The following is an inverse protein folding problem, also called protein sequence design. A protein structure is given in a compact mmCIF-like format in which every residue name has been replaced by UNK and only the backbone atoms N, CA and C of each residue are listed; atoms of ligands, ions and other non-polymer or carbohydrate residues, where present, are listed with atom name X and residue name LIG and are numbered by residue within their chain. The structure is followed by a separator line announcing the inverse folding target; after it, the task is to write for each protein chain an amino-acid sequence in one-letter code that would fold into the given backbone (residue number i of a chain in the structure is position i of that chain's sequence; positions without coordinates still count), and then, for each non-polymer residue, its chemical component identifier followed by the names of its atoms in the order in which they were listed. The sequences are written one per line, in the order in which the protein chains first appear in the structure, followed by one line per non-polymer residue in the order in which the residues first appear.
data_IF_296357392387
#
_entry.id   IF_296357392387
#
_cell.length_a   1.000
_cell.length_b   1.000
_cell.length_c   1.000
_cell.angle_alpha   90.00
_cell.angle_beta   90.00
_cell.angle_gamma   90.00
#
_symmetry.space_group_name_H-M   'P 1'
#
loop_
_entity.id
_entity.type
_entity.pdbx_description
1 polymer ?
#
# COMPACT_ATOMS: atom_id res chain seq x y z
N UNK A 1 9.99 -1.45 -8.70
CA UNK A 1 9.21 -2.74 -8.93
C UNK A 1 8.57 -3.15 -7.94
N UNK A 2 8.97 -3.10 -6.43
CA UNK A 2 7.88 -3.35 -5.36
C UNK A 2 6.93 -3.01 -5.47
N UNK A 3 6.95 -1.59 -5.77
CA UNK A 3 5.30 -0.69 -6.25
C UNK A 3 4.76 -1.60 -7.05
N UNK A 4 4.64 -1.87 -7.97
CA UNK A 4 4.14 -3.16 -9.02
C UNK A 4 3.44 -4.14 -8.28
N UNK A 5 4.40 -4.90 -7.47
CA UNK A 5 3.08 -5.96 -6.76
C UNK A 5 2.58 -5.35 -6.02
N UNK A 6 2.28 -4.29 -4.82
CA UNK A 6 1.86 -3.81 -4.14
C UNK A 6 0.62 -3.15 -5.24
N UNK A 7 0.77 -2.71 -6.14
CA UNK A 7 -0.29 -1.70 -6.94
C UNK A 7 -1.21 -3.24 -7.81
N UNK A 8 -0.59 -4.89 -7.64
CA UNK A 8 -1.78 -5.57 -8.49
C UNK A 8 -2.04 -6.09 -7.34
N UNK A 9 -1.56 -6.49 -6.16
CA UNK A 9 -2.31 -6.79 -4.75
C UNK A 9 -3.63 -5.97 -4.59
N UNK A 10 -3.95 -4.71 -5.14
CA UNK A 10 -4.02 -3.34 -4.62
C UNK A 10 -5.23 -3.65 -6.02
N UNK A 11 -5.14 -4.11 -7.13
CA UNK A 11 -6.24 -4.34 -8.28
C UNK A 11 -6.75 -5.98 -7.97
N UNK A 12 -6.56 -6.54 -7.09
CA UNK A 12 -6.98 -8.42 -6.69
C UNK A 12 -6.80 -9.05 -8.32
N UNK A 13 -5.40 -8.64 -8.56
CA UNK A 13 -4.60 -9.28 -9.95
C UNK A 13 -4.15 -10.67 -9.28
N UNK A 14 -3.95 -11.70 -9.80
CA UNK A 14 -2.92 -12.89 -9.31
C UNK A 14 -1.71 -12.40 -9.87
N UNK A 15 -0.70 -12.27 -8.74
CA UNK A 15 0.66 -12.52 -9.15
C UNK A 15 1.35 -13.15 -9.84
N UNK A 16 1.52 -13.22 -11.18
CA UNK A 16 2.53 -13.97 -11.51
C UNK A 16 3.30 -14.95 -11.17
N UNK A 17 3.44 -16.36 -11.29
CA UNK A 17 4.17 -16.80 -10.49
C UNK A 17 5.73 -16.64 -10.11
N UNK A 18 6.05 -15.93 -11.45
CA UNK A 18 7.61 -15.76 -11.46
C UNK A 18 8.12 -14.13 -10.13
N UNK A 19 6.81 -13.63 -10.16
CA UNK A 19 6.57 -12.41 -9.01
C UNK A 19 7.33 -12.71 -7.69
N UNK A 20 7.30 -14.15 -7.37
CA UNK A 20 7.43 -14.48 -6.04
C UNK A 20 9.15 -14.81 -5.77
N UNK A 21 9.61 -15.25 -6.93
CA UNK A 21 11.09 -15.33 -7.01
C UNK A 21 11.89 -14.26 -7.28
N UNK A 22 11.48 -13.27 -7.67
CA UNK A 22 11.89 -11.66 -8.15
C UNK A 22 11.67 -10.91 -6.89
N UNK A 23 11.31 -10.94 -6.09
CA UNK A 23 10.19 -10.36 -4.32
C UNK A 23 10.80 -11.26 -3.51
N UNK A 24 11.62 -12.49 -4.07
CA UNK A 24 12.43 -13.26 -2.83
C UNK A 24 13.96 -12.72 -3.30
N UNK A 25 14.52 -12.50 -4.31
CA UNK A 25 15.54 -11.60 -4.62
C UNK A 25 16.42 -10.58 -4.15
N UNK A 26 17.28 -10.49 -2.99
CA UNK A 26 17.60 -9.60 -2.19
C UNK A 26 18.38 -8.60 -2.98
N UNK A 27 17.28 -7.51 -3.13
CA UNK A 27 17.56 -6.59 -3.66
C UNK A 27 18.15 -5.35 -2.92
N UNK A 28 19.33 -4.44 -3.33
CA UNK A 28 19.94 -3.38 -2.06
C UNK A 28 18.70 -2.42 -1.79
N UNK A 29 17.67 -2.22 -1.18
CA UNK A 29 16.56 -1.83 -1.23
C UNK A 29 17.10 -1.24 0.41
N UNK A 30 17.34 0.30 -0.39
CA UNK A 30 17.07 1.11 1.05
C UNK A 30 16.49 0.95 2.06
N UNK A 31 16.64 1.14 3.20
CA UNK A 31 15.20 0.68 3.73
C UNK A 31 14.28 1.97 4.35
N UNK A 32 13.26 1.31 3.24
CA UNK A 32 11.71 2.15 4.21
C UNK A 32 12.00 2.32 5.38
N UNK A 33 11.88 3.04 6.08
CA UNK A 33 11.36 3.30 7.55
C UNK A 33 10.17 3.76 7.95
N UNK A 34 9.77 3.36 8.83
CA UNK A 34 8.15 3.99 8.97
C UNK A 34 8.69 4.74 10.00
N UNK A 35 8.32 6.16 9.88
CA UNK A 35 9.17 7.09 10.37
C UNK A 35 8.17 7.46 11.55
N UNK A 36 6.48 7.24 11.04
CA UNK A 36 5.81 7.07 12.31
C UNK A 36 5.42 5.56 12.56
N UNK A 37 5.86 4.73 12.83
CA UNK A 37 5.40 3.06 13.20
C UNK A 37 4.19 3.37 14.24
N UNK A 38 4.14 3.92 15.00
CA UNK A 38 2.79 4.08 15.86
C UNK A 38 1.41 4.40 14.94
N UNK A 39 1.47 5.38 13.77
CA UNK A 39 0.66 5.38 13.26
C UNK A 39 0.30 4.72 12.32
N UNK A 40 1.02 4.06 11.41
CA UNK A 40 0.82 3.24 10.98
C UNK A 40 0.09 1.68 11.65
N UNK A 41 0.63 1.43 12.52
CA UNK A 41 0.06 0.08 13.51
C UNK A 41 -1.19 0.48 14.00
N UNK A 42 -1.68 1.83 13.96
CA UNK A 42 -2.77 1.96 14.15
C UNK A 42 -3.72 2.11 12.99
N UNK A 43 -3.26 2.64 11.65
CA UNK A 43 -4.09 2.31 10.64
C UNK A 43 -4.56 1.08 10.27
N UNK A 44 -3.30 -0.09 10.47
CA UNK A 44 -3.71 -1.49 10.88
C UNK A 44 -5.08 -2.29 11.47
N UNK A 45 -4.87 -1.53 12.46
CA UNK A 45 -5.67 -1.86 13.83
C UNK A 45 -6.99 -1.24 13.75
N UNK A 46 -7.25 -0.04 13.44
CA UNK A 46 -8.65 0.20 12.32
C UNK A 46 -9.37 -0.43 11.28
N UNK A 47 -8.05 -0.96 10.09
CA UNK A 47 -8.58 -1.79 9.29
C UNK A 47 -9.24 -2.64 9.57
N UNK A 48 -8.63 -3.72 10.63
CA UNK A 48 -8.90 -4.84 11.23
C UNK A 48 -10.48 -5.02 11.52
N UNK A 49 -10.75 -3.65 12.01
CA UNK A 49 -11.54 -3.61 13.28
C UNK A 49 -12.89 -2.87 12.74
N UNK A 50 -12.94 -2.74 10.84
CA UNK A 50 -13.76 -2.42 10.22
C UNK A 50 -13.97 -1.04 10.62
N UNK A 51 -12.98 0.05 10.93
CA UNK A 51 -13.46 1.30 11.37
C UNK A 51 -13.19 2.30 10.32
N UNK A 52 -14.23 2.35 9.19
CA UNK A 52 -14.14 2.84 8.09
C UNK A 52 -13.64 4.60 8.39
N UNK A 53 -14.40 4.89 8.92
CA UNK A 53 -14.15 6.43 9.66
C UNK A 53 -12.64 7.16 9.92
N UNK A 54 -12.14 6.08 10.28
CA UNK A 54 -10.51 5.87 11.32
C UNK A 54 -9.54 6.01 9.68
N UNK A 55 -10.05 4.63 9.40
CA UNK A 55 -9.06 4.66 8.20
C UNK A 55 -8.62 5.58 6.63
N UNK A 56 -9.98 5.95 6.24
CA UNK A 56 -9.95 7.29 5.98
C UNK A 56 -9.06 8.08 6.14
N UNK A 57 -9.53 8.79 7.49
CA UNK A 57 -8.65 9.80 8.15
C UNK A 57 -7.01 9.48 8.40
N UNK A 58 -6.64 8.52 8.92
CA UNK A 58 -5.48 8.38 9.63
C UNK A 58 -4.34 7.54 8.15
N UNK A 59 -5.24 6.77 6.92
CA UNK A 59 -4.85 7.12 5.51
C UNK A 59 -4.07 8.83 4.90
N UNK A 60 -5.15 9.46 4.90
CA UNK A 60 -4.53 10.46 4.48
C UNK A 60 -3.74 11.49 5.53
N UNK A 61 -4.02 11.56 6.51
CA UNK A 61 -2.83 11.83 7.49
C UNK A 61 -1.33 10.94 7.31
N UNK A 62 -1.62 10.03 7.32
CA UNK A 62 0.03 9.09 6.84
C UNK A 62 0.63 9.40 5.85
N UNK A 63 -0.37 9.36 4.80
CA UNK A 63 0.46 10.08 3.22
C UNK A 63 0.16 11.19 2.75
N UNK A 64 0.51 11.61 3.87
CA UNK A 64 0.05 13.31 3.81
C UNK A 64 -1.00 14.05 2.31
N UNK A 65 -1.57 13.02 2.80
CA UNK A 65 -2.85 13.36 0.79
C UNK A 65 -1.93 12.93 -0.30
N UNK A 66 -1.00 12.75 -0.84
CA UNK A 66 -0.40 11.91 -1.53
C UNK A 66 -0.68 10.54 -2.01
N UNK A 67 -0.55 10.42 -3.13
CA UNK A 67 -0.21 8.93 -3.24
C UNK A 67 1.27 8.44 -3.44
N UNK A 68 1.37 7.31 -2.28
CA UNK A 68 3.04 6.82 -2.39
C UNK A 68 4.07 6.49 -3.67
N UNK A 69 4.66 7.08 -3.92
CA UNK A 69 5.88 7.14 -5.14
C UNK A 69 6.72 5.78 -5.67
N UNK A 70 7.02 5.44 -6.15
CA UNK A 70 7.65 4.19 -6.66
C UNK A 70 8.83 3.73 -5.10
N UNK A 71 9.45 5.04 -4.71
CA UNK A 71 10.08 4.14 -3.65
C UNK A 71 9.65 4.12 -2.40
N UNK A 72 8.43 4.28 -2.66
CA UNK A 72 7.30 4.33 -0.84
C UNK A 72 6.45 2.94 -1.17
N UNK A 73 7.27 1.98 -1.25
CA UNK A 73 6.37 0.32 -1.99
C UNK A 73 5.57 0.25 -0.51
N UNK A 74 6.54 -0.08 0.71
CA UNK A 74 5.96 -0.22 1.79
C UNK A 74 4.85 0.85 2.24
N UNK A 75 4.91 1.97 2.32
CA UNK A 75 3.34 2.74 2.41
C UNK A 75 2.04 2.53 1.80
N UNK A 76 2.53 2.24 0.27
CA UNK A 76 1.42 1.69 -0.47
C UNK A 76 1.06 0.70 0.08
N UNK A 77 1.59 -0.39 -0.26
CA UNK A 77 1.04 -1.47 0.38
C UNK A 77 0.13 -1.81 1.64
N UNK A 78 0.71 -0.91 3.04
CA UNK A 78 0.16 -0.88 4.00
C UNK A 78 -1.52 0.02 4.20
N UNK A 79 -1.30 0.96 3.04
CA UNK A 79 -2.64 1.82 2.89
C UNK A 79 -3.53 1.00 1.89
N UNK A 80 -3.04 0.47 1.02
CA UNK A 80 -4.05 -0.86 0.35
C UNK A 80 -4.66 -1.56 1.00
N UNK A 81 -3.93 -2.46 1.83
CA UNK A 81 -4.28 -3.45 3.01
C UNK A 81 -5.41 -2.59 3.76
N UNK A 82 -4.82 -1.77 4.94
CA UNK A 82 -5.93 -0.72 5.49
C UNK A 82 -7.18 -0.79 4.69
N UNK A 83 -7.27 -0.03 3.93
CA UNK A 83 -8.64 0.62 3.10
C UNK A 83 -9.52 -0.95 2.64
N UNK A 84 -9.10 -1.96 2.00
CA UNK A 84 -9.32 -3.91 2.16
C UNK A 84 -10.12 -4.01 3.04
N UNK A 85 -9.02 -4.03 4.53
CA UNK A 85 -9.58 -4.54 5.45
C UNK A 85 -11.38 -3.30 5.89
N UNK A 86 -10.83 -2.25 6.06
CA UNK A 86 -12.36 -1.48 6.45
C UNK A 86 -13.51 -1.87 5.46
N UNK A 87 -13.31 -2.43 4.15
CA UNK A 87 -14.21 -2.54 3.15
C UNK A 87 -14.17 -1.66 2.11
N UNK A 88 -12.82 -0.92 1.85
CA UNK A 88 -12.89 0.18 1.03
C UNK A 88 -12.19 -0.40 0.47
N UNK A 89 -12.33 -1.24 -1.14
CA UNK A 89 -12.08 -2.22 -2.13
C UNK A 89 -12.05 -1.05 -3.27
N UNK A 90 -13.01 0.34 -3.64
CA UNK A 90 -12.66 1.08 -4.41
C UNK A 90 -11.70 1.71 -4.48
N UNK A 91 -11.71 2.57 -3.03
CA UNK A 91 -10.52 3.31 -2.75
C UNK A 91 -8.87 2.32 -2.86
N UNK A 92 -9.18 0.90 -2.67
CA UNK A 92 -7.87 0.79 -2.42
C UNK A 92 -7.19 0.28 -3.90
N UNK A 93 -8.17 0.40 -5.02
CA UNK A 93 -7.98 -0.19 -6.02
C UNK A 93 -7.90 1.58 -6.79
N UNK A 94 -8.51 2.42 -6.66
CA UNK A 94 -7.93 3.30 -7.25
C UNK A 94 -6.83 4.03 -6.91
N UNK A 95 -6.22 4.12 -5.49
CA UNK A 95 -4.71 3.90 -5.25
C UNK A 95 -3.70 3.21 -5.92
N UNK A 96 -4.26 1.88 -6.03
CA UNK A 96 -2.83 1.07 -6.81
C UNK A 96 -2.63 1.53 -8.11
N UNK A 97 -4.16 2.00 -8.73
CA UNK A 97 -4.13 2.86 -10.45
C UNK A 97 -3.30 3.77 -10.17
N UNK A 98 -3.49 4.77 -9.34
CA UNK A 98 -2.77 6.12 -9.64
C UNK A 98 -1.53 5.76 -9.13
N UNK A 99 -0.97 4.94 -8.10
CA UNK A 99 0.58 4.71 -7.85
C UNK A 99 1.09 3.87 -9.02
N UNK A 100 0.26 3.11 -10.26
CA UNK A 100 0.92 2.79 -11.33
C UNK A 100 1.58 3.80 -12.66
N UNK A 101 -0.12 4.88 -12.65
CA UNK A 101 0.19 5.62 -13.40
C UNK A 101 1.40 7.24 -13.00
N UNK A 102 1.46 7.17 -11.12
CA UNK A 102 2.65 7.66 -11.13
C UNK A 102 3.91 7.24 -11.16
N UNK A 103 4.22 5.84 -11.59
CA UNK A 103 5.50 5.17 -11.73
C UNK A 103 5.83 5.34 -13.57
N UNK A 104 4.85 5.67 -14.05
CA UNK A 104 4.93 5.80 -15.42
C UNK A 104 4.40 3.74 -16.55
N UNK A 105 3.80 3.41 -15.22
CA UNK A 105 3.40 2.11 -15.86
C UNK A 105 1.72 2.20 -16.44
#
# INVERSE_FOLDING_TARGET
VALVFAAFDGLEEPLPPFAWDFLATPTNRSGEAFDDAAGWLRLRAAGLAGRVGEVAILSLILSDGRTPGPGEALHLGALISALRYAGLEESARALALESLIQAGL
#
